data_IF_673453468769
#
_entry.id   IF_673453468769
#
_cell.length_a   1.000
_cell.length_b   1.000
_cell.length_c   1.000
_cell.angle_alpha   90.00
_cell.angle_beta   90.00
_cell.angle_gamma   90.00
#
_symmetry.space_group_name_H-M   'P 1'
#
loop_
_entity.id
_entity.type
_entity.pdbx_description
1 polymer ?
#
# COMPACT_ATOMS: atom_id res chain seq x y z
N UNK A 1 31.55 17.80 -18.85
CA UNK A 1 31.08 18.75 -18.68
C UNK A 1 30.31 18.08 -17.45
N UNK A 2 29.32 17.26 -17.97
CA UNK A 2 27.95 16.86 -17.23
C UNK A 2 28.86 16.34 -15.52
N UNK A 3 29.54 15.54 -15.41
CA UNK A 3 30.10 15.69 -13.84
C UNK A 3 30.73 16.77 -13.08
N UNK A 4 30.65 17.88 -14.10
CA UNK A 4 31.48 18.73 -13.25
C UNK A 4 30.00 19.83 -12.84
N UNK A 5 28.65 19.80 -13.83
CA UNK A 5 27.64 20.10 -13.45
C UNK A 5 26.87 19.13 -12.14
N UNK A 6 27.09 18.22 -11.95
CA UNK A 6 26.91 17.08 -11.01
C UNK A 6 27.09 17.35 -9.71
N UNK A 7 28.50 17.89 -9.79
CA UNK A 7 29.26 18.42 -8.42
C UNK A 7 28.35 19.51 -7.07
N UNK A 8 27.44 20.10 -8.24
CA UNK A 8 26.47 21.14 -7.48
C UNK A 8 25.23 19.77 -6.66
N UNK A 9 25.14 18.68 -6.59
CA UNK A 9 24.21 18.30 -6.51
C UNK A 9 25.27 16.64 -5.42
N UNK A 10 25.52 16.90 -4.16
CA UNK A 10 26.69 15.50 -3.83
C UNK A 10 26.35 14.60 -3.44
N UNK A 11 25.05 14.46 -2.96
CA UNK A 11 24.73 12.95 -2.95
C UNK A 11 24.41 12.55 -4.65
N UNK A 12 24.06 13.04 -5.42
CA UNK A 12 24.42 12.44 -6.86
C UNK A 12 25.16 12.36 -7.36
N UNK A 13 26.05 13.03 -7.31
CA UNK A 13 27.51 13.10 -7.72
C UNK A 13 28.36 11.49 -7.15
N UNK A 14 28.15 11.41 -5.66
CA UNK A 14 28.38 10.53 -5.23
C UNK A 14 27.83 8.86 -5.26
N UNK A 15 27.25 8.73 -5.89
CA UNK A 15 26.35 7.69 -6.06
C UNK A 15 26.99 7.55 -7.79
N UNK A 16 27.09 8.88 -8.40
CA UNK A 16 27.45 8.82 -9.92
C UNK A 16 29.10 8.41 -10.20
N UNK A 17 29.70 8.65 -9.39
CA UNK A 17 30.94 8.76 -9.64
C UNK A 17 31.69 7.18 -9.74
N UNK A 18 31.17 6.27 -8.69
CA UNK A 18 31.24 5.04 -8.46
C UNK A 18 30.62 4.07 -9.86
N UNK A 19 29.63 4.31 -10.15
CA UNK A 19 29.41 3.62 -11.42
C UNK A 19 30.16 4.45 -12.54
N UNK A 20 30.62 5.53 -13.28
CA UNK A 20 31.33 6.51 -14.01
C UNK A 20 32.81 5.89 -14.01
N UNK A 21 33.29 5.68 -12.71
CA UNK A 21 34.83 5.08 -12.74
C UNK A 21 35.28 3.53 -12.48
N UNK A 22 33.72 2.79 -12.56
CA UNK A 22 34.04 1.54 -12.74
C UNK A 22 34.71 0.93 -14.06
N UNK A 23 35.16 -0.06 -14.57
CA UNK A 23 35.96 -0.88 -15.78
C UNK A 23 34.71 -0.99 -16.51
N UNK A 24 34.95 -0.58 -18.00
CA UNK A 24 33.50 -0.22 -19.23
C UNK A 24 33.00 -1.71 -18.96
N UNK A 25 33.21 -2.79 -18.52
CA UNK A 25 32.22 -3.68 -18.80
C UNK A 25 31.34 -3.75 -17.78
N UNK A 26 31.87 -3.25 -16.51
CA UNK A 26 30.88 -3.55 -15.21
C UNK A 26 30.17 -2.23 -15.48
N UNK A 27 30.57 -0.73 -15.87
CA UNK A 27 29.70 0.24 -16.06
C UNK A 27 28.40 -0.02 -17.27
N UNK A 28 28.79 -0.71 -18.38
CA UNK A 28 28.03 -1.20 -19.25
C UNK A 28 26.91 -2.10 -18.68
N UNK A 29 27.00 -2.80 -17.94
CA UNK A 29 26.30 -3.96 -17.29
C UNK A 29 25.51 -2.87 -16.21
N UNK A 30 25.94 -1.91 -15.64
CA UNK A 30 25.41 -1.41 -14.44
C UNK A 30 24.31 -0.25 -15.10
N UNK A 31 24.70 0.48 -16.63
CA UNK A 31 24.04 1.16 -17.27
C UNK A 31 22.60 0.24 -17.85
N UNK A 32 22.73 -0.90 -18.39
CA UNK A 32 21.97 -1.91 -19.29
C UNK A 32 20.92 -2.34 -18.12
N UNK A 33 21.37 -2.54 -17.09
CA UNK A 33 20.42 -2.74 -16.03
C UNK A 33 19.33 -1.22 -14.89
N UNK A 34 20.17 -0.41 -15.53
CA UNK A 34 19.29 0.77 -14.87
C UNK A 34 18.72 1.11 -16.07
N UNK A 35 19.02 1.34 -17.22
CA UNK A 35 18.14 1.66 -18.44
C UNK A 35 16.51 0.58 -18.20
N UNK A 36 16.71 -1.01 -18.54
CA UNK A 36 16.09 -1.79 -18.15
C UNK A 36 15.04 -1.31 -16.99
N UNK A 37 15.40 -0.80 -16.24
CA UNK A 37 14.54 -0.05 -14.59
C UNK A 37 13.97 1.09 -15.21
N UNK A 38 14.70 2.11 -15.58
CA UNK A 38 13.85 2.96 -16.18
C UNK A 38 13.44 3.55 -16.78
N UNK A 39 13.37 2.53 -18.64
CA UNK A 39 12.46 2.49 -19.43
C UNK A 39 11.15 2.67 -19.21
N UNK A 40 10.54 1.79 -18.08
CA UNK A 40 8.91 1.79 -18.26
C UNK A 40 8.15 3.00 -17.93
N UNK A 41 9.32 3.66 -17.06
CA UNK A 41 9.33 4.91 -16.87
C UNK A 41 8.95 6.39 -17.60
N UNK A 42 10.08 6.26 -18.74
CA UNK A 42 9.96 7.46 -19.44
C UNK A 42 9.79 6.73 -20.70
N UNK A 43 8.93 5.22 -21.37
CA UNK A 43 8.80 5.36 -22.61
C UNK A 43 6.83 5.43 -22.63
N UNK A 44 6.78 6.10 -21.74
CA UNK A 44 5.06 6.27 -21.33
C UNK A 44 5.03 7.69 -21.44
N UNK A 45 4.45 9.10 -22.40
CA UNK A 45 4.50 10.21 -22.20
C UNK A 45 4.05 10.83 -20.95
N UNK A 46 2.12 10.57 -20.45
CA UNK A 46 1.81 10.44 -19.44
C UNK A 46 2.23 10.18 -18.20
N UNK A 47 3.50 9.12 -18.01
CA UNK A 47 4.13 9.02 -17.09
C UNK A 47 5.79 9.73 -16.33
N UNK A 48 5.98 10.24 -17.73
CA UNK A 48 7.14 11.09 -17.89
C UNK A 48 6.72 12.30 -17.00
N UNK A 49 5.32 12.84 -17.97
CA UNK A 49 4.57 13.90 -17.50
C UNK A 49 4.45 14.04 -15.80
N UNK A 50 3.68 13.50 -15.55
CA UNK A 50 3.41 13.00 -13.99
C UNK A 50 4.83 13.20 -13.07
N UNK A 51 5.90 12.38 -13.42
CA UNK A 51 6.89 12.06 -12.83
C UNK A 51 7.44 13.47 -12.79
N UNK A 52 7.68 14.44 -13.98
CA UNK A 52 8.38 15.32 -14.20
C UNK A 52 8.46 16.83 -13.09
N UNK A 53 6.88 17.04 -13.00
CA UNK A 53 6.88 18.02 -11.71
C UNK A 53 6.28 17.75 -10.39
N UNK A 54 6.34 17.65 -9.55
CA UNK A 54 6.14 18.09 -8.05
C UNK A 54 4.25 18.88 -7.97
N UNK A 55 3.52 18.33 -8.80
CA UNK A 55 2.42 19.09 -8.27
C UNK A 55 1.45 18.63 -6.51
N UNK A 56 1.97 17.76 -5.91
CA UNK A 56 1.94 17.33 -4.39
C UNK A 56 2.29 17.53 -3.83
N UNK A 57 2.32 18.43 -2.38
CA UNK A 57 3.24 18.69 -1.46
C UNK A 57 2.44 17.85 -0.24
N UNK A 58 3.69 16.84 -0.18
CA UNK A 58 3.50 16.09 0.82
C UNK A 58 2.89 16.67 2.11
N UNK A 59 3.86 17.57 2.76
CA UNK A 59 3.60 18.26 3.95
C UNK A 59 1.95 18.80 3.70
N UNK A 60 1.63 19.36 3.04
CA UNK A 60 0.28 19.75 3.18
C UNK A 60 -0.84 18.61 3.20
N UNK A 61 -0.52 17.80 1.99
CA UNK A 61 -1.28 16.29 2.40
C UNK A 61 -1.34 15.72 4.12
N UNK A 62 -0.37 16.23 4.93
CA UNK A 62 -0.41 15.37 6.36
C UNK A 62 -0.56 16.12 7.12
N UNK A 63 -0.65 17.74 7.01
CA UNK A 63 -0.50 18.58 8.09
C UNK A 63 -2.12 19.37 7.32
N UNK A 64 -2.99 19.00 6.45
CA UNK A 64 -4.74 19.79 6.38
C UNK A 64 -5.47 18.67 6.28
N UNK A 65 -6.60 18.92 6.14
CA UNK A 65 -7.86 17.59 6.12
C UNK A 65 -7.61 17.42 4.88
N UNK A 66 -7.49 16.58 4.04
CA UNK A 66 -7.38 16.20 2.63
C UNK A 66 -7.33 14.78 2.88
N UNK A 67 -7.89 14.41 1.53
CA UNK A 67 -8.38 12.67 0.77
C UNK A 67 -7.76 12.95 -0.38
N UNK A 68 -6.65 11.70 -0.77
CA UNK A 68 -5.96 11.50 -1.52
C UNK A 68 -6.90 10.08 -2.45
N UNK A 69 -7.14 9.73 -3.31
CA UNK A 69 -7.26 8.56 -4.24
C UNK A 69 -6.29 8.34 -5.08
N UNK A 70 -5.88 7.04 -4.87
CA UNK A 70 -4.54 6.46 -5.87
C UNK A 70 -5.45 5.65 -6.63
N UNK A 71 -5.93 6.02 -8.06
CA UNK A 71 -6.05 5.32 -8.83
C UNK A 71 -5.39 4.44 -9.94
N UNK A 72 -4.60 3.21 -9.43
CA UNK A 72 -3.50 2.81 -10.22
C UNK A 72 -4.76 2.25 -11.61
N UNK A 73 -3.65 1.81 -13.34
CA UNK A 73 -4.43 0.96 -14.20
C UNK A 73 -3.52 -0.22 -13.55
N UNK A 74 -4.45 -1.51 -14.37
CA UNK A 74 -3.15 -2.59 -14.30
C UNK A 74 -2.39 -2.90 -14.86
N UNK A 75 -1.81 -1.80 -15.55
CA UNK A 75 -0.29 -1.89 -15.65
C UNK A 75 0.66 -1.67 -14.62
N UNK A 76 1.75 -2.93 -14.50
CA UNK A 76 2.88 -3.01 -13.96
C UNK A 76 3.26 -1.82 -13.30
N UNK A 77 3.81 -0.85 -14.02
CA UNK A 77 3.75 0.53 -14.14
C UNK A 77 3.30 1.40 -12.96
N UNK A 78 2.04 1.46 -12.79
CA UNK A 78 1.43 2.16 -11.91
C UNK A 78 1.11 1.35 -10.23
N UNK A 79 0.96 0.40 -10.14
CA UNK A 79 1.39 -0.61 -9.24
C UNK A 79 2.77 -0.14 -8.65
N UNK A 80 3.51 0.04 -9.23
CA UNK A 80 5.16 0.41 -8.39
C UNK A 80 4.85 2.36 -7.88
N UNK A 81 3.98 2.70 -8.33
CA UNK A 81 3.92 4.00 -7.41
C UNK A 81 3.54 4.31 -6.55
N UNK A 82 1.94 3.29 -6.35
CA UNK A 82 1.60 3.16 -5.20
C UNK A 82 2.34 2.87 -3.70
N UNK A 83 3.24 1.82 -3.45
CA UNK A 83 4.05 1.82 -2.60
C UNK A 83 5.43 3.08 -2.44
N UNK A 84 5.75 3.82 -3.69
CA UNK A 84 6.61 5.13 -3.67
C UNK A 84 5.80 5.82 -3.01
N UNK A 85 4.30 6.26 -3.06
CA UNK A 85 3.49 7.16 -2.11
C UNK A 85 3.52 6.86 -1.02
N UNK A 86 2.96 5.66 -0.76
CA UNK A 86 2.79 5.36 0.73
C UNK A 86 4.11 5.21 1.02
N UNK A 87 5.36 5.58 1.11
CA UNK A 87 6.50 5.10 1.75
C UNK A 87 6.42 6.98 1.67
N UNK A 88 6.44 7.86 0.73
CA UNK A 88 7.31 9.32 0.58
C UNK A 88 6.01 10.01 2.30
N UNK A 89 4.70 8.97 2.27
CA UNK A 89 3.03 9.85 3.26
C UNK A 89 3.98 9.50 4.68
N UNK A 90 4.33 8.01 4.27
CA UNK A 90 4.83 8.20 5.99
C UNK A 90 6.25 8.59 6.32
N UNK A 91 7.30 8.82 5.66
CA UNK A 91 8.30 9.75 5.62
C UNK A 91 7.53 10.85 5.75
N UNK A 92 7.03 11.39 5.26
CA UNK A 92 6.49 12.86 5.67
C UNK A 92 6.32 12.97 7.20
N UNK A 93 5.18 12.35 7.26
CA UNK A 93 4.31 12.05 8.56
C UNK A 93 5.85 12.55 9.72
N UNK A 94 6.85 11.26 9.41
CA UNK A 94 8.38 11.24 10.71
C UNK A 94 9.21 12.68 10.43
N UNK A 95 9.25 13.05 9.22
CA UNK A 95 10.00 14.65 9.39
C UNK A 95 9.06 15.70 9.61
N UNK A 96 8.22 15.99 9.41
CA UNK A 96 6.97 16.89 9.95
C UNK A 96 6.61 16.61 11.36
N UNK A 97 6.93 15.37 11.80
CA UNK A 97 6.02 15.27 13.66
C UNK A 97 5.11 15.42 13.63
N UNK A 98 4.22 15.60 12.57
CA UNK A 98 2.85 15.13 11.87
C UNK A 98 1.83 14.34 12.82
N UNK A 99 1.08 14.63 13.84
CA UNK A 99 0.60 13.77 14.68
C UNK A 99 -1.21 13.54 14.58
N UNK A 100 -1.25 14.45 13.89
CA UNK A 100 -2.76 14.49 13.61
C UNK A 100 -2.64 12.92 12.67
N UNK A 101 -4.51 12.44 12.82
CA UNK A 101 -4.71 10.89 12.40
C UNK A 101 -4.12 11.11 10.85
N UNK A 102 -3.93 10.22 10.16
CA UNK A 102 -3.74 9.47 8.69
C UNK A 102 -4.37 8.66 8.69
N UNK A 103 -5.46 7.95 7.84
CA UNK A 103 -6.09 6.80 7.17
C UNK A 103 -5.55 6.68 6.24
N UNK A 104 -4.69 5.23 6.10
CA UNK A 104 -4.53 4.83 4.89
C UNK A 104 -5.63 3.23 4.51
N UNK A 105 -6.27 3.39 3.06
CA UNK A 105 -7.46 2.10 2.99
C UNK A 105 -6.56 1.82 1.64
N UNK A 106 -6.07 1.06 2.03
CA UNK A 106 -5.20 -0.37 1.06
C UNK A 106 -5.97 -1.53 0.18
N UNK A 107 -6.74 -0.68 -0.42
CA UNK A 107 -7.57 -1.75 -1.02
C UNK A 107 -6.95 -3.09 -2.19
N UNK A 108 -7.23 -4.30 -2.48
CA UNK A 108 -6.91 -5.19 -2.77
C UNK A 108 -5.02 -5.08 -2.21
N UNK A 109 -4.91 -5.32 -1.04
CA UNK A 109 -3.00 -5.27 -1.10
C UNK A 109 -2.50 -6.43 -1.06
N UNK A 110 -3.27 -7.63 -1.08
CA UNK A 110 -2.86 -8.68 -1.87
C UNK A 110 -2.44 -8.77 -4.01
N UNK A 111 -2.66 -7.91 -4.09
CA UNK A 111 -2.21 -7.74 -5.27
C UNK A 111 -1.36 -6.41 -5.47
N UNK A 112 -0.84 -5.99 -4.50
CA UNK A 112 0.11 -4.89 -4.41
C UNK A 112 1.53 -5.35 -4.92
N UNK A 113 2.72 -4.54 -5.45
CA UNK A 113 3.62 -4.99 -5.24
C UNK A 113 4.56 -4.97 -3.87
N UNK A 114 5.39 -5.54 -3.97
CA UNK A 114 5.75 -5.73 -2.18
C UNK A 114 6.46 -4.74 -1.81
N UNK A 115 6.25 -3.70 -0.65
CA UNK A 115 6.90 -3.11 -0.02
C UNK A 115 7.71 -3.75 0.49
N UNK A 116 9.02 -3.33 0.21
CA UNK A 116 9.90 -3.76 0.96
C UNK A 116 10.11 -2.96 2.27
N UNK A 117 10.65 -4.06 3.24
CA UNK A 117 10.39 -3.88 4.88
C UNK A 117 9.15 -3.30 5.34
N UNK A 118 8.41 -3.66 4.74
CA UNK A 118 6.84 -2.98 4.95
C UNK A 118 6.14 -3.63 6.29
N UNK A 119 6.40 -4.72 6.80
CA UNK A 119 6.61 -5.42 8.13
C UNK A 119 7.05 -4.69 9.13
N UNK A 120 8.37 -4.20 9.03
CA UNK A 120 8.81 -3.42 10.01
C UNK A 120 8.58 -1.92 10.46
N UNK A 121 8.03 -1.47 8.93
CA UNK A 121 7.21 -0.23 8.64
C UNK A 121 6.07 -0.05 9.64
N UNK A 122 4.92 -1.06 9.52
CA UNK A 122 3.98 -1.17 9.87
C UNK A 122 3.93 -0.93 11.93
N UNK A 123 5.18 -1.37 12.14
CA UNK A 123 5.57 -1.32 13.58
C UNK A 123 5.62 -0.03 13.46
N UNK A 124 6.53 0.87 13.25
CA UNK A 124 6.58 2.18 13.37
C UNK A 124 5.48 2.92 13.22
N UNK A 125 4.37 2.80 12.27
CA UNK A 125 3.56 3.70 11.66
C UNK A 125 2.39 3.85 13.16
N UNK A 126 1.97 3.08 13.85
CA UNK A 126 1.30 3.45 15.31
C UNK A 126 1.86 4.55 16.04
N UNK A 127 3.01 4.56 16.08
CA UNK A 127 3.93 6.55 16.48
C UNK A 127 3.85 7.61 15.69
N UNK A 128 3.45 7.30 14.58
CA UNK A 128 2.75 8.49 13.69
C UNK A 128 1.58 8.52 13.89
N UNK A 129 0.56 7.61 14.39
CA UNK A 129 -0.70 8.16 14.25
C UNK A 129 -1.75 7.51 12.90
N UNK A 130 -1.09 6.78 12.17
CA UNK A 130 -1.46 6.48 10.79
C UNK A 130 -1.76 4.83 11.01
N UNK A 131 -3.51 4.78 10.93
CA UNK A 131 -4.61 3.59 10.84
C UNK A 131 -4.04 3.13 9.21
N UNK A 132 -3.77 1.78 9.23
CA UNK A 132 -3.89 1.29 7.69
C UNK A 132 -5.16 0.00 7.59
N UNK A 133 -5.71 0.01 6.85
CA UNK A 133 -6.93 -0.65 6.59
C UNK A 133 -6.26 -1.45 5.24
N UNK A 134 -5.56 -2.90 5.02
CA UNK A 134 -5.79 -3.28 4.24
C UNK A 134 -6.75 -4.83 4.12
N UNK A 135 -7.38 -4.85 2.40
CA UNK A 135 -8.38 -5.52 2.33
C UNK A 135 -7.85 -6.66 0.97
N UNK A 136 -7.36 -7.56 1.74
CA UNK A 136 -7.05 -9.27 0.94
C UNK A 136 -8.43 -10.01 0.54
N UNK A 137 -8.19 -10.45 -0.52
CA UNK A 137 -8.90 -11.60 -0.82
C UNK A 137 -8.65 -12.87 -0.36
N UNK A 138 -7.70 -13.56 -0.06
CA UNK A 138 -7.21 -14.51 0.44
C UNK A 138 -5.55 -14.21 1.00
N UNK A 139 -5.64 -15.01 1.85
CA UNK A 139 -3.81 -15.06 2.85
C UNK A 139 -2.91 -15.65 1.85
N UNK A 140 -3.35 -16.58 0.72
CA UNK A 140 -2.37 -17.20 -0.13
C UNK A 140 -1.67 -16.10 -1.03
N UNK A 141 -2.46 -14.97 -1.73
CA UNK A 141 -2.49 -14.14 -2.33
C UNK A 141 -0.98 -13.06 -1.56
N UNK A 142 -1.25 -12.72 -0.28
CA UNK A 142 -0.43 -12.24 0.62
C UNK A 142 0.75 -12.97 0.87
N UNK A 143 0.79 -14.28 0.42
CA UNK A 143 1.95 -15.25 0.74
C UNK A 143 2.64 -15.11 -0.43
N UNK A 144 1.81 -15.30 -1.72
CA UNK A 144 2.49 -14.99 -2.61
C UNK A 144 3.46 -13.81 -3.04
N UNK A 145 2.88 -12.79 -2.53
CA UNK A 145 3.60 -11.38 -2.77
C UNK A 145 4.31 -11.08 -1.58
N UNK A 146 4.43 -11.16 -0.36
CA UNK A 146 5.68 -11.57 0.43
C UNK A 146 6.57 -12.69 0.70
N UNK A 147 6.07 -13.79 0.40
CA UNK A 147 6.67 -14.93 0.74
C UNK A 147 5.98 -15.47 2.71
N UNK A 148 6.43 -16.73 2.78
CA UNK A 148 5.61 -17.21 3.53
C UNK A 148 5.76 -16.68 5.07
N UNK A 149 6.87 -16.31 5.17
CA UNK A 149 7.41 -15.53 6.52
C UNK A 149 7.08 -13.97 6.59
N UNK A 150 7.79 -12.99 6.03
CA UNK A 150 6.87 -11.69 5.86
C UNK A 150 5.71 -11.54 6.27
N UNK A 151 4.71 -12.46 5.46
CA UNK A 151 3.36 -12.30 5.42
C UNK A 151 2.64 -12.79 6.62
N UNK A 152 3.30 -13.64 7.15
CA UNK A 152 2.92 -13.87 8.44
C UNK A 152 3.45 -12.83 9.77
N UNK A 153 3.94 -12.39 9.43
CA UNK A 153 4.72 -11.14 10.43
C UNK A 153 3.70 -10.02 9.77
N UNK A 154 3.26 -9.81 8.50
CA UNK A 154 1.64 -9.02 8.62
C UNK A 154 0.94 -9.17 8.98
N UNK A 155 0.53 -10.46 8.83
CA UNK A 155 -0.86 -10.67 9.51
C UNK A 155 -0.66 -10.49 10.69
N UNK A 156 0.30 -10.65 11.85
CA UNK A 156 0.29 -10.18 13.36
C UNK A 156 0.24 -8.43 13.70
N UNK A 157 0.41 -7.97 12.23
CA UNK A 157 0.68 -6.58 12.65
C UNK A 157 -0.57 -6.26 12.60
N UNK A 158 -1.56 -6.21 12.01
CA UNK A 158 -2.72 -6.41 12.01
C UNK A 158 -3.68 -7.02 12.85
N UNK A 159 -3.75 -6.44 13.85
CA UNK A 159 -4.57 -6.74 14.99
C UNK A 159 -6.30 -7.18 14.89
N UNK A 160 -6.90 -6.11 14.04
CA UNK A 160 -8.31 -6.16 13.74
C UNK A 160 -8.54 -6.89 12.79
N UNK A 161 -9.31 -7.82 12.61
CA UNK A 161 -9.58 -8.97 11.65
C UNK A 161 -11.39 -8.92 11.21
N UNK A 162 -11.63 -8.25 10.30
CA UNK A 162 -13.13 -8.07 9.50
C UNK A 162 -13.22 -8.89 8.37
N UNK A 163 -13.61 -10.31 8.81
CA UNK A 163 -13.55 -11.49 7.81
C UNK A 163 -14.99 -11.32 7.38
N UNK A 164 -15.14 -11.06 5.70
CA UNK A 164 -16.96 -10.65 5.35
C UNK A 164 -17.28 -12.22 4.66
N UNK A 165 -16.05 -12.84 3.78
CA UNK A 165 -16.27 -14.28 3.24
C UNK A 165 -15.16 -14.40 2.44
N UNK A 166 -14.41 -16.00 2.18
CA UNK A 166 -13.85 -16.21 1.57
C UNK A 166 -13.99 -18.06 1.03
N UNK A 167 -13.76 -18.26 -0.31
CA UNK A 167 -14.08 -19.79 -0.66
C UNK A 167 -11.95 -20.28 -0.70
N UNK A 168 -11.08 -19.61 -0.14
CA UNK A 168 -10.17 -20.14 0.03
C UNK A 168 -10.10 -21.23 1.94
N UNK A 169 -9.81 -22.38 1.17
CA UNK A 169 -9.98 -22.94 2.41
C UNK A 169 -8.56 -22.72 3.89
N UNK A 170 -7.42 -22.12 3.34
CA UNK A 170 -6.06 -21.84 3.95
C UNK A 170 -6.71 -20.49 4.85
N UNK A 171 -7.32 -19.59 3.83
CA UNK A 171 -7.97 -18.48 4.84
C UNK A 171 -8.91 -18.92 5.86
N UNK A 172 -9.96 -19.96 5.44
CA UNK A 172 -10.92 -20.50 6.27
C UNK A 172 -10.51 -20.88 7.62
N UNK A 173 -9.47 -21.88 7.35
CA UNK A 173 -8.56 -22.26 8.49
C UNK A 173 -8.38 -21.50 9.34
N UNK A 174 -7.13 -20.56 8.94
CA UNK A 174 -6.85 -19.31 10.05
C UNK A 174 -7.83 -18.43 10.42
N UNK A 175 -8.80 -18.22 9.92
CA UNK A 175 -9.71 -17.62 10.67
C UNK A 175 -10.52 -18.18 11.82
N UNK A 176 -10.95 -19.78 11.38
CA UNK A 176 -11.67 -20.27 12.25
C UNK A 176 -10.48 -20.81 13.33
N UNK A 177 -9.54 -20.59 13.47
CA UNK A 177 -8.30 -21.13 14.23
C UNK A 177 -8.10 -19.52 15.41
N UNK A 178 -8.19 -18.58 14.70
CA UNK A 178 -8.35 -17.13 15.44
C UNK A 178 -9.66 -16.91 16.06
N UNK A 179 -10.60 -17.31 15.89
CA UNK A 179 -12.05 -17.16 16.70
C UNK A 179 -11.57 -18.40 17.94
N UNK A 180 -10.77 -19.26 18.26
CA UNK A 180 -10.83 -20.26 19.20
C UNK A 180 -11.22 -21.53 18.61
N UNK A 181 -11.80 -21.85 20.13
CA UNK A 181 -12.07 -23.16 20.27
C UNK A 181 -13.22 -22.99 21.28
N UNK A 182 -14.30 -23.73 21.58
CA UNK A 182 -15.48 -23.72 22.53
C UNK A 182 -15.30 -24.71 23.64
N UNK A 183 -14.22 -25.89 23.24
CA UNK A 183 -13.73 -27.15 23.72
C UNK A 183 -12.54 -27.92 23.17
N UNK A 184 -11.54 -28.56 23.77
CA UNK A 184 -10.71 -29.11 23.08
C UNK A 184 -11.52 -29.87 21.94
N UNK A 185 -10.17 -29.09 20.58
CA UNK A 185 -10.96 -29.53 19.37
C UNK A 185 -12.46 -29.31 18.42
N UNK A 186 -12.84 -28.63 19.51
CA UNK A 186 -14.14 -27.99 18.60
C UNK A 186 -14.04 -26.25 18.48
N UNK A 187 -14.08 -25.84 17.17
CA UNK A 187 -13.82 -24.29 17.27
C UNK A 187 -15.02 -23.70 17.26
N UNK A 188 -15.11 -22.54 17.99
CA UNK A 188 -15.84 -21.79 18.39
C UNK A 188 -16.95 -21.35 16.50
N UNK A 189 -15.80 -20.93 15.98
CA UNK A 189 -16.87 -20.87 14.58
C UNK A 189 -16.02 -21.95 13.46
N UNK A 190 -17.12 -22.62 12.66
CA UNK A 190 -16.18 -23.69 12.09
C UNK A 190 -16.21 -23.27 10.79
N UNK A 191 -15.55 -24.18 9.87
CA UNK A 191 -15.30 -23.67 8.63
C UNK A 191 -16.82 -23.35 7.48
N UNK A 192 -17.17 -24.57 7.71
CA UNK A 192 -19.12 -24.65 7.03
C UNK A 192 -19.69 -23.14 7.78
N UNK A 193 -19.51 -22.64 8.72
CA UNK A 193 -20.24 -21.39 9.10
C UNK A 193 -19.73 -20.41 8.58
N UNK A 194 -18.45 -20.39 8.55
CA UNK A 194 -17.65 -19.35 7.24
C UNK A 194 -17.88 -18.92 6.08
N UNK A 195 -18.28 -20.39 5.46
CA UNK A 195 -18.74 -20.52 3.84
C UNK A 195 -20.30 -20.16 4.06
N UNK A 196 -21.18 -20.43 4.59
CA UNK A 196 -22.48 -20.12 4.89
C UNK A 196 -22.67 -19.01 5.13
N UNK A 197 -22.07 -18.21 5.65
CA UNK A 197 -22.19 -16.46 5.83
C UNK A 197 -23.50 -16.21 4.66
N UNK A 198 -24.33 -15.40 5.54
CA UNK A 198 -24.97 -14.09 4.54
C UNK A 198 -24.51 -12.79 4.05
N UNK A 199 -25.35 -12.91 3.37
CA UNK A 199 -24.50 -11.57 2.67
C UNK A 199 -24.82 -10.50 3.77
N UNK A 200 -23.64 -9.25 3.84
CA UNK A 200 -24.20 -8.58 4.98
C UNK A 200 -23.39 -8.84 5.92
N UNK A 201 -22.80 -10.35 6.38
CA UNK A 201 -22.64 -10.73 7.67
C UNK A 201 -21.06 -10.69 7.38
N UNK A 202 -20.67 -10.31 8.75
CA UNK A 202 -19.22 -10.31 8.87
C UNK A 202 -18.80 -11.06 10.26
N UNK A 203 -17.59 -11.84 10.43
CA UNK A 203 -17.02 -11.95 11.86
C UNK A 203 -16.15 -10.92 11.79
N UNK A 204 -16.17 -10.33 13.84
CA UNK A 204 -15.34 -9.55 14.00
C UNK A 204 -14.52 -9.99 15.19
N UNK A 205 -12.80 -10.09 14.76
CA UNK A 205 -12.28 -10.39 15.45
C UNK A 205 -11.13 -9.57 15.79
N UNK A 206 -11.06 -8.99 17.18
CA UNK A 206 -10.18 -8.15 18.06
C UNK A 206 -9.50 -8.52 19.12
N UNK A 207 -8.56 -7.56 19.38
CA UNK A 207 -7.48 -8.05 20.90
C UNK A 207 -8.44 -7.78 21.88
N UNK A 208 -8.22 -8.35 22.73
CA UNK A 208 -9.05 -8.64 23.74
C UNK A 208 -10.71 -8.79 24.02
N UNK A 209 -11.27 -9.08 23.07
CA UNK A 209 -12.92 -9.27 22.70
C UNK A 209 -12.86 -10.94 22.35
N UNK A 210 -13.99 -11.27 22.78
CA UNK A 210 -14.47 -12.66 21.88
C UNK A 210 -14.87 -12.14 20.85
N UNK A 211 -14.58 -13.42 19.46
CA UNK A 211 -14.99 -12.90 18.26
C UNK A 211 -16.40 -13.01 18.16
N UNK A 212 -17.27 -12.10 17.30
CA UNK A 212 -18.70 -12.06 17.25
C UNK A 212 -18.81 -11.76 15.46
N UNK A 213 -19.99 -12.33 15.55
CA UNK A 213 -20.68 -12.24 14.13
C UNK A 213 -21.67 -11.03 14.23
N UNK A 214 -21.56 -10.28 13.34
CA UNK A 214 -22.30 -8.89 12.89
C UNK A 214 -22.88 -8.94 11.59
N UNK A 215 -23.55 -7.86 11.29
CA UNK A 215 -24.60 -7.67 10.23
C UNK A 215 -24.12 -6.21 9.57
N UNK A 216 -23.05 -5.96 8.72
CA UNK A 216 -23.23 -4.74 8.20
C UNK A 216 -24.19 -4.36 7.16
N UNK A 217 -24.36 -3.17 7.47
CA UNK A 217 -25.42 -1.91 6.37
C UNK A 217 -24.26 -1.60 5.06
N UNK A 218 -25.11 -1.51 3.79
CA UNK A 218 -24.80 -1.59 2.65
C UNK A 218 -24.51 -0.34 2.42
N UNK A 219 -23.33 0.62 1.84
CA UNK A 219 -23.38 2.02 2.27
C UNK A 219 -24.36 2.88 1.43
N UNK A 220 -25.20 1.90 0.12
CA UNK A 220 -26.49 2.66 -0.54
C UNK A 220 -27.10 3.09 0.66
N UNK A 221 -27.98 2.40 1.62
CA UNK A 221 -28.83 2.59 2.40
C UNK A 221 -28.08 3.77 3.87
N UNK A 222 -27.35 4.23 3.38
CA UNK A 222 -26.73 5.80 4.00
C UNK A 222 -26.51 6.61 3.55
N UNK A 223 -28.21 7.67 4.65
CA UNK A 223 -28.38 8.91 3.55
C UNK A 223 -26.56 9.47 4.02
N UNK A 224 -25.72 10.38 3.00
CA UNK A 224 -24.89 10.74 3.56
C UNK A 224 -24.64 12.55 3.58
N UNK A 225 -25.86 13.08 2.95
CA UNK A 225 -25.72 14.31 3.53
C UNK A 225 -25.02 15.14 2.64
N UNK A 226 -24.56 14.90 1.79
CA UNK A 226 -23.80 15.43 0.37
C UNK A 226 -24.70 15.56 -1.02
N UNK A 227 -24.29 16.21 -1.68
CA UNK A 227 -24.59 16.25 -3.18
C UNK A 227 -23.89 16.23 -3.94
N UNK A 228 -23.67 15.21 -4.81
CA UNK A 228 -22.85 14.54 -5.55
C UNK A 228 -23.14 16.26 -6.91
N UNK A 229 -22.16 16.72 -6.49
CA UNK A 229 -21.30 17.72 -7.55
C UNK A 229 -20.41 17.32 -8.39
N UNK A 230 -20.60 17.45 -9.60
CA UNK A 230 -19.61 17.18 -10.64
C UNK A 230 -18.19 18.47 -10.58
N UNK A 231 -17.43 17.42 -10.02
CA UNK A 231 -15.96 18.28 -9.91
C UNK A 231 -15.08 18.05 -11.29
N UNK A 232 -15.40 19.10 -12.35
CA UNK A 232 -14.14 19.42 -13.62
C UNK A 232 -12.75 19.01 -12.88
N UNK A 233 -12.10 18.10 -13.50
CA UNK A 233 -10.95 17.75 -13.08
C UNK A 233 -10.02 18.44 -13.57
N UNK A 234 -9.05 19.03 -13.58
CA UNK A 234 -8.44 20.24 -13.84
C UNK A 234 -7.53 19.33 -14.88
N UNK A 235 -7.27 19.49 -16.03
CA UNK A 235 -6.55 19.10 -16.78
C UNK A 235 -5.05 19.82 -16.51
N UNK A 236 -4.49 18.32 -15.89
CA UNK A 236 -2.81 18.88 -15.47
C UNK A 236 -2.09 19.40 -16.63
N UNK A 237 -1.20 20.85 -15.89
CA UNK A 237 -0.81 21.61 -17.03
C UNK A 237 0.59 20.78 -17.84
N UNK A 238 0.32 20.27 -19.00
CA UNK A 238 1.69 19.64 -19.70
C UNK A 238 2.59 21.19 -19.18
N UNK A 239 3.95 20.69 -19.06
CA UNK A 239 5.07 20.95 -18.98
C UNK A 239 5.62 21.07 -20.39
N UNK A 240 5.32 21.96 -21.81
CA UNK A 240 6.05 21.97 -22.57
C UNK A 240 7.83 22.14 -22.38
N UNK A 241 8.52 20.91 -22.36
CA UNK A 241 10.40 20.95 -22.38
C UNK A 241 10.56 22.09 -23.67
N UNK A 242 11.29 23.41 -23.21
CA UNK A 242 12.10 24.20 -23.97
C UNK A 242 13.52 23.28 -23.93
#
# INVERSE_FOLDING_TARGET
NFLKELRQYPTIYFYLTTTLEAPNETRGSIVAVFNQKIKPFISKENLSNLLSATDIDFKDIVNNKSAVFLVASLTEISKRLIPLYINQVIESKEVYQNKEPYNMLLDEFGCMIKMQNFAATLTNVRGLNIQIIAVVQNYKQLESVYGKEDSEILKLCFSNILYLLSNDIYSLEEISKMCGEVSKDVPLITIEELKTMKHFEAIVIMPRLHPFKTKLQPNYKFEWGYQEEAVEIPKGKIVEQT
#
